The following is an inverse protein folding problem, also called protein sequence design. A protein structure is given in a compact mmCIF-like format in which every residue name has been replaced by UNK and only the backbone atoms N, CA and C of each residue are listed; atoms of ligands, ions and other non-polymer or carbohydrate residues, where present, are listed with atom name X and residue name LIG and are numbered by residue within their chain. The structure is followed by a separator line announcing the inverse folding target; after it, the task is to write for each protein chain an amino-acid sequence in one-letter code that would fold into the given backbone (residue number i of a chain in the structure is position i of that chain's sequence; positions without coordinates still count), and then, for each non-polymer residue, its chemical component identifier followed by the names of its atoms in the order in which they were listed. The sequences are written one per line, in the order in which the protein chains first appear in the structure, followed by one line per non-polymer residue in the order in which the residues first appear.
data_IF_379574956307
#
_entry.id   IF_379574956307
#
_cell.length_a   1.000
_cell.length_b   1.000
_cell.length_c   1.000
_cell.angle_alpha   90.00
_cell.angle_beta   90.00
_cell.angle_gamma   90.00
#
_symmetry.space_group_name_H-M   'P 1'
#
loop_
_entity.id
_entity.type
_entity.pdbx_description
1 polymer ?
#
# COMPACT_ATOMS: atom_id res chain seq x y z
N UNK A 1 22.14 -32.52 22.53
CA UNK A 1 21.08 -31.83 22.91
C UNK A 1 21.63 -31.37 24.66
N UNK A 2 21.63 -30.10 24.91
CA UNK A 2 21.86 -29.43 25.74
C UNK A 2 21.22 -28.67 26.69
N UNK A 3 21.30 -28.57 28.11
CA UNK A 3 20.36 -28.27 28.86
C UNK A 3 20.57 -26.79 29.02
N UNK A 4 19.91 -25.74 28.29
CA UNK A 4 19.76 -24.02 28.17
C UNK A 4 20.37 -23.91 29.52
N UNK A 5 20.41 -24.04 30.36
CA UNK A 5 21.07 -23.59 32.02
C UNK A 5 22.11 -23.58 31.82
N UNK A 6 22.75 -24.45 31.41
CA UNK A 6 24.58 -24.74 31.05
C UNK A 6 25.16 -23.94 30.18
N UNK A 7 24.08 -23.17 29.18
CA UNK A 7 25.03 -22.79 27.93
C UNK A 7 25.08 -21.14 28.64
N UNK A 8 26.78 -20.94 28.56
CA UNK A 8 27.68 -19.82 28.84
C UNK A 8 27.85 -18.81 28.16
N UNK A 9 26.91 -17.79 28.01
CA UNK A 9 26.82 -16.24 26.81
C UNK A 9 28.65 -16.56 27.07
N UNK A 10 29.55 -16.49 25.63
CA UNK A 10 31.21 -15.38 25.71
C UNK A 10 30.51 -14.20 25.79
N UNK A 11 31.49 -13.61 27.00
CA UNK A 11 31.72 -12.49 27.16
C UNK A 11 32.08 -11.29 26.59
N UNK A 12 33.10 -12.08 25.55
CA UNK A 12 33.65 -10.90 24.20
C UNK A 12 32.95 -10.84 23.20
N UNK A 13 31.48 -11.31 23.23
CA UNK A 13 30.90 -11.49 21.54
C UNK A 13 30.40 -9.66 20.96
N UNK A 14 31.21 -9.63 20.38
CA UNK A 14 31.04 -8.22 19.75
C UNK A 14 29.15 -8.26 19.24
N UNK A 15 29.04 -8.86 18.63
CA UNK A 15 27.04 -9.64 18.04
C UNK A 15 26.42 -8.93 19.50
N UNK A 16 25.54 -7.79 19.11
CA UNK A 16 24.77 -7.94 19.99
C UNK A 16 22.86 -8.22 19.11
N UNK A 17 22.29 -8.48 20.25
CA UNK A 17 21.12 -9.15 19.28
C UNK A 17 19.55 -8.03 19.95
N UNK A 18 18.91 -7.73 19.54
CA UNK A 18 17.76 -6.92 19.76
C UNK A 18 16.45 -7.64 20.12
N UNK A 19 16.03 -6.99 20.87
CA UNK A 19 14.73 -7.49 21.36
C UNK A 19 13.77 -8.33 20.44
N UNK A 20 13.44 -7.38 19.48
CA UNK A 20 12.92 -7.48 18.19
C UNK A 20 13.18 -8.64 17.58
N UNK A 21 15.02 -8.48 17.15
CA UNK A 21 15.03 -9.86 16.26
C UNK A 21 14.75 -11.05 16.70
N UNK A 22 15.63 -11.28 18.34
CA UNK A 22 15.40 -12.17 19.41
C UNK A 22 13.64 -12.97 18.77
N UNK A 23 12.52 -12.56 19.14
CA UNK A 23 11.28 -12.41 18.74
C UNK A 23 11.73 -13.12 17.56
N UNK A 24 12.05 -12.55 16.11
CA UNK A 24 11.88 -13.01 14.90
C UNK A 24 12.64 -14.69 14.75
N UNK A 25 13.93 -14.89 15.45
CA UNK A 25 14.69 -16.09 15.69
C UNK A 25 13.49 -17.34 16.14
N UNK A 26 12.65 -16.69 17.82
CA UNK A 26 11.70 -17.22 18.12
C UNK A 26 10.60 -17.72 17.55
N UNK A 27 10.14 -16.89 16.78
CA UNK A 27 9.00 -17.33 15.72
C UNK A 27 9.54 -17.98 14.65
N UNK A 28 10.63 -18.35 14.22
CA UNK A 28 11.66 -19.20 12.98
C UNK A 28 11.48 -20.73 13.52
N UNK A 29 12.04 -20.59 15.00
CA UNK A 29 12.21 -21.81 15.91
C UNK A 29 11.04 -22.36 15.82
N UNK A 30 9.56 -21.49 16.26
CA UNK A 30 8.37 -22.07 16.55
C UNK A 30 7.91 -22.75 15.17
N UNK A 31 7.90 -22.33 13.76
CA UNK A 31 7.55 -22.61 12.49
C UNK A 31 8.72 -23.87 12.19
N UNK A 32 10.07 -23.40 12.21
CA UNK A 32 10.61 -24.31 11.30
C UNK A 32 11.51 -25.80 12.06
N UNK A 33 11.25 -24.95 13.19
CA UNK A 33 11.99 -26.29 14.64
C UNK A 33 13.34 -25.62 14.43
N UNK A 34 14.50 -26.38 15.47
CA UNK A 34 15.83 -26.11 15.58
C UNK A 34 16.62 -26.13 14.48
N UNK A 35 16.56 -25.65 13.21
CA UNK A 35 17.33 -26.29 12.27
C UNK A 35 18.63 -26.04 12.56
N UNK A 36 19.11 -25.01 13.45
CA UNK A 36 20.54 -24.83 13.35
C UNK A 36 20.94 -25.04 14.65
N UNK A 37 22.41 -26.08 14.78
CA UNK A 37 22.58 -26.10 16.70
C UNK A 37 23.12 -24.97 16.92
N UNK A 38 23.53 -25.02 18.41
CA UNK A 38 23.98 -24.05 18.74
C UNK A 38 25.82 -24.65 19.21
N UNK A 39 26.83 -23.98 18.45
CA UNK A 39 28.10 -24.27 18.66
C UNK A 39 28.50 -23.72 20.07
N UNK A 40 29.36 -24.73 20.56
CA UNK A 40 29.55 -24.63 21.68
C UNK A 40 31.16 -25.40 22.14
N UNK A 41 32.01 -24.65 23.14
CA UNK A 41 33.22 -25.18 23.70
C UNK A 41 32.66 -27.01 24.35
N UNK A 42 33.70 -27.37 24.80
CA UNK A 42 33.46 -28.77 25.70
C UNK A 42 32.61 -28.27 26.88
N UNK A 43 32.97 -26.92 27.89
CA UNK A 43 32.49 -26.81 29.28
C UNK A 43 31.41 -25.72 28.61
N UNK A 44 30.46 -25.61 27.40
CA UNK A 44 29.35 -25.14 27.17
C UNK A 44 29.40 -23.91 27.17
N UNK A 45 30.67 -23.14 26.82
CA UNK A 45 30.92 -21.61 26.36
C UNK A 45 30.26 -21.44 24.81
N UNK A 46 29.53 -20.58 24.92
CA UNK A 46 28.59 -20.34 23.43
C UNK A 46 29.35 -20.07 22.48
N UNK A 47 29.88 -20.50 21.14
CA UNK A 47 30.54 -20.11 20.40
C UNK A 47 29.63 -19.38 19.27
N UNK A 48 29.13 -19.79 18.85
CA UNK A 48 27.95 -19.17 17.93
C UNK A 48 26.42 -19.72 17.81
N UNK A 49 25.90 -18.88 17.99
CA UNK A 49 24.10 -19.15 18.29
C UNK A 49 23.52 -18.52 19.68
N UNK A 50 24.33 -17.58 20.03
CA UNK A 50 23.71 -16.67 21.08
C UNK A 50 22.30 -16.37 21.01
N UNK A 51 21.87 -15.49 19.83
CA UNK A 51 20.27 -14.59 20.09
C UNK A 51 19.28 -16.50 19.66
N UNK A 52 19.74 -17.74 19.19
CA UNK A 52 18.93 -18.85 19.20
C UNK A 52 19.32 -19.27 20.62
N UNK A 53 19.49 -19.09 21.37
CA UNK A 53 19.61 -19.86 23.12
C UNK A 53 18.75 -18.89 23.67
N UNK A 54 18.92 -17.10 23.58
CA UNK A 54 18.00 -16.19 23.72
C UNK A 54 16.73 -16.55 23.56
N UNK A 55 16.51 -16.33 22.39
CA UNK A 55 15.03 -17.04 21.83
C UNK A 55 14.55 -18.79 21.94
N UNK A 56 15.54 -19.83 22.56
CA UNK A 56 14.91 -20.74 23.42
C UNK A 56 14.29 -20.06 24.60
N UNK A 57 15.05 -19.50 25.54
CA UNK A 57 14.46 -19.02 26.35
C UNK A 57 13.30 -18.43 26.55
N UNK A 58 13.08 -17.51 25.61
CA UNK A 58 11.71 -16.84 25.43
C UNK A 58 10.66 -17.64 25.02
N UNK A 59 10.83 -19.18 24.63
CA UNK A 59 9.85 -19.88 24.25
C UNK A 59 9.95 -20.58 25.85
N UNK A 60 10.75 -20.97 26.54
CA UNK A 60 10.04 -21.93 27.75
C UNK A 60 11.07 -23.35 27.37
N UNK A 61 12.09 -23.45 26.22
CA UNK A 61 12.66 -24.46 25.60
C UNK A 61 13.69 -24.70 26.71
N UNK A 62 13.60 -25.78 27.25
CA UNK A 62 14.89 -26.07 28.38
C UNK A 62 15.94 -27.04 27.41
N UNK A 63 16.02 -27.46 26.86
CA UNK A 63 17.07 -28.13 25.58
C UNK A 63 17.05 -27.90 24.16
N UNK A 64 18.47 -27.52 23.89
CA UNK A 64 18.74 -27.05 22.42
C UNK A 64 19.66 -28.07 21.84
N UNK A 65 19.59 -27.88 20.22
CA UNK A 65 20.63 -29.37 19.68
C UNK A 65 22.27 -28.63 19.61
N UNK A 66 23.33 -28.85 20.30
CA UNK A 66 24.32 -28.45 20.35
C UNK A 66 25.53 -29.56 19.37
N UNK A 67 26.47 -28.72 18.70
CA UNK A 67 27.89 -28.73 18.22
C UNK A 67 29.10 -28.41 19.23
N UNK A 68 29.83 -29.55 19.67
CA UNK A 68 31.01 -29.02 20.17
C UNK A 68 32.04 -29.00 19.61
N UNK A 69 32.83 -27.82 19.34
CA UNK A 69 34.01 -27.72 18.37
C UNK A 69 35.32 -27.86 19.59
N UNK A 70 35.41 -29.33 19.85
CA UNK A 70 36.28 -29.73 20.66
C UNK A 70 37.54 -29.52 19.95
N UNK A 71 37.76 -29.43 18.65
CA UNK A 71 39.46 -29.51 18.24
C UNK A 71 40.04 -27.85 17.89
N UNK A 72 39.03 -26.89 18.30
CA UNK A 72 39.66 -25.79 18.26
C UNK A 72 40.26 -25.10 19.45
N UNK A 73 41.51 -24.77 19.54
CA UNK A 73 42.30 -24.13 20.37
C UNK A 73 41.47 -22.68 20.65
N UNK A 74 41.66 -22.49 22.22
CA UNK A 74 41.25 -21.30 22.77
C UNK A 74 41.40 -19.85 21.55
N UNK A 75 42.51 -19.61 20.92
CA UNK A 75 42.75 -18.35 20.01
C UNK A 75 41.56 -18.95 18.80
N UNK A 76 41.39 -19.83 18.16
CA UNK A 76 40.88 -20.00 17.30
C UNK A 76 39.34 -20.07 17.35
N UNK A 77 39.04 -20.55 18.55
CA UNK A 77 37.40 -20.23 19.07
C UNK A 77 37.27 -18.70 19.15
N UNK A 78 38.11 -17.93 19.82
CA UNK A 78 38.04 -16.54 19.84
C UNK A 78 38.19 -15.75 18.28
N UNK A 79 38.71 -16.47 17.35
CA UNK A 79 38.97 -15.91 16.07
C UNK A 79 37.60 -16.46 14.92
N UNK A 80 36.75 -17.61 15.68
CA UNK A 80 35.70 -18.05 14.78
C UNK A 80 34.49 -17.51 15.42
N UNK A 81 34.14 -16.76 16.62
CA UNK A 81 33.44 -15.94 16.92
C UNK A 81 33.28 -14.67 16.11
N UNK A 82 34.02 -14.51 15.75
CA UNK A 82 33.77 -13.17 15.07
C UNK A 82 34.13 -13.75 13.27
N UNK A 83 34.58 -14.58 12.75
CA UNK A 83 34.28 -15.20 11.78
C UNK A 83 33.17 -15.12 11.24
N UNK A 84 32.18 -16.04 12.24
CA UNK A 84 31.17 -16.30 12.06
C UNK A 84 30.03 -15.42 11.76
N UNK A 85 30.10 -14.37 12.79
CA UNK A 85 29.36 -13.17 12.34
C UNK A 85 29.62 -12.33 11.34
N UNK A 86 31.06 -12.05 10.82
CA UNK A 86 31.27 -11.22 10.14
C UNK A 86 31.26 -11.44 8.33
N UNK A 87 31.32 -12.99 8.46
CA UNK A 87 31.03 -13.77 7.21
C UNK A 87 29.53 -13.92 7.08
N UNK A 88 28.90 -13.86 7.69
CA UNK A 88 27.37 -14.05 7.65
C UNK A 88 26.97 -12.21 7.01
N UNK A 89 27.39 -11.24 7.62
CA UNK A 89 27.34 -10.10 6.72
C UNK A 89 28.03 -9.50 5.73
N UNK A 90 28.77 -10.46 5.24
CA UNK A 90 29.01 -9.85 3.76
C UNK A 90 28.86 -10.75 3.04
N UNK A 91 27.54 -11.54 3.19
CA UNK A 91 27.12 -12.06 2.63
C UNK A 91 26.04 -10.79 1.75
N UNK A 92 25.98 -11.06 0.56
CA UNK A 92 24.57 -10.34 -0.39
C UNK A 92 23.46 -11.15 -0.68
N UNK A 93 22.31 -10.73 -1.37
CA UNK A 93 21.39 -10.95 -1.61
C UNK A 93 21.73 -11.07 -3.45
N UNK A 94 21.46 -11.82 -4.14
CA UNK A 94 20.95 -11.82 -5.82
C UNK A 94 19.29 -11.43 -5.80
N UNK A 95 19.50 -10.29 -6.23
CA UNK A 95 18.05 -9.86 -5.78
C UNK A 95 17.06 -9.97 -6.84
N UNK A 96 17.13 -10.56 -7.98
CA UNK A 96 16.07 -11.27 -8.97
C UNK A 96 15.75 -12.78 -8.46
N UNK A 97 16.79 -13.49 -8.14
CA UNK A 97 16.46 -14.97 -7.52
C UNK A 97 15.49 -14.44 -6.38
N UNK A 98 15.53 -13.37 -5.04
CA UNK A 98 15.24 -13.42 -4.16
C UNK A 98 13.98 -12.48 -4.56
N UNK A 99 13.43 -11.89 -5.20
CA UNK A 99 12.18 -11.55 -6.35
C UNK A 99 11.42 -12.66 -6.34
N UNK A 100 11.82 -13.70 -7.51
CA UNK A 100 11.37 -14.70 -7.32
C UNK A 100 11.05 -15.89 -6.48
N UNK A 101 11.33 -15.87 -5.46
CA UNK A 101 11.52 -16.73 -4.21
C UNK A 101 10.20 -16.37 -3.35
N UNK A 102 10.51 -14.89 -2.95
CA UNK A 102 9.39 -14.47 -2.44
C UNK A 102 8.29 -14.23 -2.81
N UNK A 103 8.04 -14.20 -3.76
CA UNK A 103 6.97 -14.08 -4.79
C UNK A 103 6.30 -15.32 -4.86
N UNK A 104 6.99 -16.25 -4.82
CA UNK A 104 6.67 -17.88 -4.83
C UNK A 104 5.76 -18.02 -3.62
N UNK A 105 6.36 -17.74 -2.49
CA UNK A 105 6.01 -18.05 -1.12
C UNK A 105 5.17 -17.15 -0.75
N UNK A 106 4.48 -16.05 -1.51
CA UNK A 106 3.32 -15.53 -1.43
C UNK A 106 2.01 -15.70 -2.15
N UNK A 107 2.50 -16.49 -3.85
CA UNK A 107 1.53 -17.10 -4.18
C UNK A 107 0.75 -18.70 -3.52
N UNK A 108 1.67 -19.09 -2.22
CA UNK A 108 1.57 -20.62 -1.42
C UNK A 108 0.92 -19.85 -0.64
N UNK A 109 0.71 -18.13 0.00
CA UNK A 109 -0.14 -17.96 1.03
C UNK A 109 1.33 -18.16 2.21
N UNK A 110 2.59 -18.29 2.07
CA UNK A 110 3.32 -18.52 3.34
C UNK A 110 3.55 -16.73 4.25
N UNK A 111 3.63 -16.81 5.32
CA UNK A 111 4.29 -15.97 6.18
C UNK A 111 5.34 -15.62 5.91
N UNK A 112 5.26 -14.64 5.04
CA UNK A 112 6.99 -13.89 5.00
C UNK A 112 7.67 -13.48 6.05
N UNK A 113 7.11 -12.64 7.08
CA UNK A 113 7.84 -12.15 8.03
C UNK A 113 8.99 -12.83 8.79
N UNK A 114 8.37 -14.67 8.52
CA UNK A 114 9.13 -15.76 9.10
C UNK A 114 10.36 -15.71 8.68
N UNK A 115 10.58 -15.33 7.51
CA UNK A 115 12.21 -15.42 6.45
C UNK A 115 12.90 -14.41 7.38
N UNK A 116 12.60 -13.38 7.98
CA UNK A 116 13.14 -12.67 8.58
C UNK A 116 13.57 -11.27 7.77
N UNK A 117 13.10 -11.73 6.47
CA UNK A 117 12.93 -9.85 6.10
C UNK A 117 11.80 -9.53 6.31
N UNK A 118 11.71 -8.10 6.31
CA UNK A 118 10.89 -7.30 6.75
C UNK A 118 9.78 -6.75 6.01
N UNK A 119 8.55 -6.79 5.98
CA UNK A 119 7.53 -6.53 4.55
C UNK A 119 7.83 -5.38 3.93
N UNK A 120 8.75 -4.46 4.27
CA UNK A 120 9.72 -3.39 3.38
C UNK A 120 10.15 -3.83 2.70
N UNK A 121 11.02 -4.43 3.32
CA UNK A 121 12.13 -4.99 2.21
C UNK A 121 11.95 -6.14 1.24
N UNK A 122 10.52 -6.75 1.30
CA UNK A 122 9.72 -7.44 0.83
C UNK A 122 9.41 -7.05 -0.39
N UNK A 123 8.93 -5.95 -0.56
CA UNK A 123 7.65 -5.21 -1.31
C UNK A 123 9.21 -3.89 -1.98
N UNK A 124 10.42 -4.10 -1.27
CA UNK A 124 11.10 -3.30 -2.64
C UNK A 124 12.08 -4.16 -3.39
N UNK A 125 12.17 -5.60 -3.08
CA UNK A 125 12.47 -6.73 -3.56
C UNK A 125 11.90 -6.87 -5.16
N UNK A 126 10.48 -6.89 -4.45
CA UNK A 126 9.37 -7.47 -5.43
C UNK A 126 9.42 -6.55 -6.57
N UNK A 127 9.53 -4.67 -6.27
CA UNK A 127 9.16 -3.85 -6.82
C UNK A 127 10.63 -3.63 -7.70
N UNK A 128 11.54 -3.79 -7.18
CA UNK A 128 12.90 -3.81 -8.41
C UNK A 128 13.28 -4.82 -9.53
N UNK A 129 12.36 -5.84 -8.85
CA UNK A 129 12.48 -6.74 -10.14
C UNK A 129 11.51 -6.52 -11.19
N UNK A 130 10.29 -5.83 -10.74
CA UNK A 130 8.90 -5.44 -11.81
C UNK A 130 9.63 -4.16 -12.78
N UNK A 131 10.00 -3.40 -12.32
CA UNK A 131 10.72 -2.18 -12.61
C UNK A 131 11.80 -2.51 -13.99
N UNK A 132 12.73 -3.69 -13.42
CA UNK A 132 13.62 -4.23 -14.80
C UNK A 132 12.51 -4.99 -15.64
N UNK A 133 11.70 -6.04 -15.49
CA UNK A 133 10.70 -6.35 -16.66
C UNK A 133 10.16 -5.03 -17.44
N UNK A 134 10.47 -4.97 -18.64
CA UNK A 134 9.87 -4.14 -19.83
C UNK A 134 8.35 -4.04 -20.29
N UNK A 135 7.99 -5.10 -19.77
CA UNK A 135 6.65 -5.46 -20.60
C UNK A 135 5.46 -4.36 -19.56
N UNK A 136 6.14 -3.98 -18.34
CA UNK A 136 4.68 -3.24 -17.59
C UNK A 136 4.30 -1.77 -17.67
N UNK A 137 5.35 -0.99 -18.55
CA UNK A 137 5.31 0.48 -18.10
C UNK A 137 3.65 0.97 -18.87
N UNK A 138 3.49 1.24 -17.81
CA UNK A 138 2.06 2.09 -18.70
C UNK A 138 0.50 1.38 -18.18
N UNK A 139 0.73 -0.15 -18.05
CA UNK A 139 -0.46 -1.13 -17.58
C UNK A 139 -1.14 -0.38 -16.78
N UNK A 140 -0.80 -0.23 -15.64
CA UNK A 140 -1.54 0.26 -14.08
C UNK A 140 -2.34 1.55 -14.85
N UNK A 141 -1.98 2.75 -15.38
CA UNK A 141 -2.38 3.45 -15.14
C UNK A 141 -3.62 3.85 -16.76
N UNK A 142 -3.87 2.51 -17.73
CA UNK A 142 -4.63 2.11 -18.81
C UNK A 142 -6.48 2.18 -17.84
N UNK A 143 -6.64 3.03 -18.44
CA UNK A 143 -8.59 3.11 -18.20
C UNK A 143 -8.98 2.38 -19.92
N UNK A 144 -10.06 2.11 -19.04
CA UNK A 144 -11.04 1.02 -20.19
C UNK A 144 -11.85 2.28 -21.11
N UNK A 145 -12.20 1.91 -21.97
CA UNK A 145 -12.77 2.98 -22.88
C UNK A 145 -13.59 3.73 -22.55
N UNK A 146 -14.41 5.08 -22.96
CA UNK A 146 -15.14 5.42 -22.49
C UNK A 146 -16.39 4.79 -22.12
N UNK A 147 -17.17 4.93 -21.08
CA UNK A 147 -18.17 4.05 -20.68
C UNK A 147 -19.37 5.14 -20.92
N UNK A 148 -20.38 4.65 -22.09
CA UNK A 148 -21.35 5.42 -22.41
C UNK A 148 -22.62 4.43 -22.19
N UNK A 149 -23.65 5.11 -21.95
CA UNK A 149 -24.47 4.72 -21.80
C UNK A 149 -24.99 4.51 -20.27
N UNK A 150 -26.71 3.88 -19.93
CA UNK A 150 -26.61 3.66 -18.47
C UNK A 150 -25.94 3.08 -17.75
N UNK A 151 -25.60 3.30 -16.37
CA UNK A 151 -24.44 2.47 -15.44
C UNK A 151 -25.13 1.24 -15.30
N UNK A 152 -24.29 0.63 -15.01
CA UNK A 152 -24.84 -1.02 -14.15
C UNK A 152 -24.86 -0.92 -13.02
N UNK A 153 -24.44 -0.09 -12.30
CA UNK A 153 -23.99 0.07 -11.30
C UNK A 153 -25.02 0.86 -10.21
N UNK A 154 -25.83 0.83 -9.37
CA UNK A 154 -26.89 1.36 -8.77
C UNK A 154 -26.29 2.12 -7.53
N UNK A 155 -26.74 3.54 -7.04
CA UNK A 155 -26.64 3.77 -5.64
C UNK A 155 -26.78 2.75 -4.54
N UNK A 156 -26.10 2.63 -3.63
CA UNK A 156 -26.32 1.76 -2.67
C UNK A 156 -25.76 0.32 -3.24
N UNK A 157 -25.05 0.04 -4.48
CA UNK A 157 -24.53 -1.39 -4.72
C UNK A 157 -23.32 -1.57 -4.08
N UNK A 158 -22.81 -2.25 -3.54
CA UNK A 158 -21.41 -2.97 -2.56
C UNK A 158 -21.04 -3.88 -3.80
N UNK A 159 -19.94 -3.43 -4.38
CA UNK A 159 -18.75 -4.70 -4.84
C UNK A 159 -17.73 -5.23 -4.08
N UNK A 160 -17.97 -6.69 -4.18
CA UNK A 160 -16.17 -7.86 -3.98
C UNK A 160 -15.77 -7.79 -5.01
N UNK A 161 -14.71 -6.99 -5.14
CA UNK A 161 -13.41 -6.85 -6.25
C UNK A 161 -11.77 -8.05 -5.66
N UNK A 162 -12.32 -9.40 -5.10
CA UNK A 162 -11.13 -10.14 -4.64
C UNK A 162 -10.99 -9.61 -3.45
N UNK A 163 -9.79 -9.05 -3.20
CA UNK A 163 -9.59 -8.91 -1.59
C UNK A 163 -10.28 -7.20 -1.19
N UNK A 164 -10.60 -6.62 -2.50
CA UNK A 164 -11.07 -4.83 -2.36
C UNK A 164 -12.46 -4.86 -2.40
N UNK A 165 -13.08 -3.66 -1.65
CA UNK A 165 -14.45 -3.26 -2.00
C UNK A 165 -14.41 -1.83 -2.66
N UNK A 166 -15.59 -1.97 -3.18
CA UNK A 166 -16.24 -0.34 -3.52
C UNK A 166 -17.78 -0.57 -3.18
N UNK A 167 -18.29 0.92 -2.36
CA UNK A 167 -19.63 1.02 -2.89
C UNK A 167 -19.83 2.52 -3.74
N UNK A 168 -21.26 2.22 -4.07
CA UNK A 168 -21.73 3.38 -4.83
C UNK A 168 -22.25 3.99 -4.04
N UNK A 169 -21.85 5.23 -3.29
CA UNK A 169 -22.31 5.96 -2.41
C UNK A 169 -21.21 7.83 -1.76
N UNK A 170 -22.49 8.14 -1.46
CA UNK A 170 -21.38 9.53 -0.44
C UNK A 170 -20.39 9.42 0.43
N UNK A 171 -18.97 9.56 0.46
CA UNK A 171 -18.35 9.92 1.54
C UNK A 171 -18.27 10.15 2.83
N UNK A 172 -19.42 10.87 2.73
CA UNK A 172 -19.61 11.77 3.61
C UNK A 172 -21.23 11.11 4.42
N UNK A 173 -21.77 10.23 4.06
CA UNK A 173 -22.75 9.33 4.69
C UNK A 173 -21.74 8.12 5.50
N UNK A 174 -22.20 8.17 6.77
CA UNK A 174 -21.94 7.06 7.78
C UNK A 174 -21.30 5.80 7.05
N UNK A 175 -22.99 5.35 6.63
CA UNK A 175 -23.65 4.17 6.59
C UNK A 175 -22.66 3.70 5.57
N UNK A 176 -22.33 4.53 3.96
CA UNK A 176 -21.76 3.89 3.16
C UNK A 176 -20.87 3.61 3.45
N UNK A 177 -19.70 5.06 4.31
CA UNK A 177 -18.30 4.27 4.57
C UNK A 177 -18.28 3.30 5.82
N UNK A 178 -18.93 2.84 6.49
CA UNK A 178 -19.30 1.56 7.57
C UNK A 178 -19.57 0.15 6.91
N UNK A 179 -20.20 0.55 5.54
CA UNK A 179 -20.66 -0.98 5.14
C UNK A 179 -19.48 -1.14 3.84
N UNK A 180 -18.13 -0.43 3.32
CA UNK A 180 -17.34 -0.63 2.47
C UNK A 180 -16.32 -1.20 3.34
N UNK A 181 -16.02 -0.42 4.64
CA UNK A 181 -15.03 -1.34 5.68
C UNK A 181 -15.39 -2.55 6.03
N UNK A 182 -16.39 -3.09 6.42
CA UNK A 182 -17.26 -3.93 7.32
C UNK A 182 -16.19 -4.17 8.89
N UNK A 183 -16.13 -3.29 8.98
CA UNK A 183 -15.83 -3.64 10.63
C UNK A 183 -14.01 -3.50 10.58
N UNK A 184 -13.26 -3.89 9.48
CA UNK A 184 -11.92 -3.42 9.35
C UNK A 184 -11.33 -1.72 9.62
N UNK A 185 -10.91 -2.02 10.39
CA UNK A 185 -10.09 -0.34 10.40
C UNK A 185 -9.25 0.35 9.19
N UNK A 186 -9.11 1.58 8.70
CA UNK A 186 -8.58 1.88 7.91
C UNK A 186 -7.05 2.36 8.10
N UNK A 187 -5.70 1.38 7.31
CA UNK A 187 -4.66 1.82 8.28
C UNK A 187 -3.72 2.81 7.33
N UNK A 188 -4.52 3.04 6.43
CA UNK A 188 -3.72 4.19 5.91
C UNK A 188 -5.09 5.10 5.17
N UNK A 189 -5.44 6.42 4.69
CA UNK A 189 -6.19 6.94 3.74
C UNK A 189 -5.70 7.64 2.89
N UNK A 190 -5.90 7.26 1.68
CA UNK A 190 -5.31 7.74 0.36
C UNK A 190 -7.04 9.12 -0.64
N UNK A 191 -7.06 9.89 -0.32
CA UNK A 191 -7.95 10.62 -0.44
C UNK A 191 -7.41 11.75 -1.77
N UNK A 192 -8.48 11.85 -3.22
CA UNK A 192 -8.19 12.88 -3.90
C UNK A 192 -9.65 13.73 -4.46
N UNK A 193 -9.72 14.34 -3.04
CA UNK A 193 -11.30 15.01 -3.32
C UNK A 193 -11.63 15.85 -4.79
N UNK A 194 -12.54 16.54 -5.06
CA UNK A 194 -12.95 17.46 -6.08
C UNK A 194 -12.25 18.89 -5.81
N UNK A 195 -11.73 19.76 -6.15
CA UNK A 195 -11.01 20.40 -6.09
C UNK A 195 -11.79 22.09 -6.56
N UNK A 196 -12.94 21.61 -6.57
CA UNK A 196 -13.55 22.91 -6.54
C UNK A 196 -13.49 23.86 -7.65
N UNK A 197 -13.21 23.56 -8.72
CA UNK A 197 -12.86 24.25 -10.25
C UNK A 197 -13.37 23.40 -11.42
N UNK A 198 -13.75 24.15 -12.26
CA UNK A 198 -14.54 24.13 -13.16
C UNK A 198 -14.01 23.41 -13.99
N UNK A 199 -14.58 21.82 -14.60
CA UNK A 199 -14.14 21.14 -15.61
C UNK A 199 -14.31 21.10 -17.23
N UNK A 200 -15.73 21.37 -17.40
CA UNK A 200 -15.93 21.45 -18.55
C UNK A 200 -15.13 22.68 -19.45
N UNK A 201 -14.65 22.55 -20.48
CA UNK A 201 -13.36 23.13 -21.54
C UNK A 201 -12.11 23.33 -20.57
N UNK A 202 -12.07 23.35 -19.36
CA UNK A 202 -11.03 23.78 -18.51
C UNK A 202 -9.44 22.26 -18.65
N UNK A 203 -9.83 21.33 -18.90
CA UNK A 203 -9.07 20.27 -18.15
C UNK A 203 -8.38 19.30 -19.52
N UNK A 204 -8.96 19.52 -20.62
CA UNK A 204 -7.76 19.07 -21.58
C UNK A 204 -8.20 19.16 -23.30
N UNK A 205 -7.24 19.29 -24.01
CA UNK A 205 -7.80 19.25 -25.67
C UNK A 205 -8.30 20.84 -26.08
N UNK A 206 -7.41 21.40 -25.52
CA UNK A 206 -8.03 22.88 -25.93
C UNK A 206 -9.37 23.29 -25.58
N UNK A 207 -10.48 22.90 -25.16
CA UNK A 207 -11.37 23.35 -25.12
C UNK A 207 -12.58 22.56 -26.06
N UNK A 208 -11.33 21.61 -26.71
CA UNK A 208 -12.88 20.91 -27.70
C UNK A 208 -13.19 19.31 -27.62
N UNK A 209 -12.80 19.05 -26.28
CA UNK A 209 -13.28 18.51 -25.54
C UNK A 209 -13.91 18.61 -24.34
N UNK A 210 -15.19 17.92 -24.12
CA UNK A 210 -16.05 18.36 -23.05
C UNK A 210 -15.99 17.03 -22.29
N UNK A 211 -15.95 17.44 -20.31
CA UNK A 211 -16.01 16.28 -19.95
C UNK A 211 -16.95 16.65 -18.68
N UNK A 212 -17.93 15.60 -18.32
CA UNK A 212 -19.08 15.98 -17.69
C UNK A 212 -17.85 16.80 -16.34
N UNK A 213 -18.90 17.90 -15.68
CA UNK A 213 -18.80 18.50 -14.61
C UNK A 213 -18.92 16.81 -13.81
N UNK A 214 -18.72 17.21 -11.78
CA UNK A 214 -18.20 16.51 -10.98
C UNK A 214 -19.98 16.80 -10.34
N UNK A 215 -20.55 15.57 -9.83
CA UNK A 215 -21.37 15.97 -8.84
C UNK A 215 -21.52 17.11 -7.65
N UNK A 216 -20.32 17.62 -7.13
CA UNK A 216 -20.17 18.32 -5.98
C UNK A 216 -18.58 18.74 -6.46
N UNK A 217 -18.48 20.43 -5.84
CA UNK A 217 -17.36 20.87 -6.22
C UNK A 217 -16.56 21.33 -7.25
N UNK A 218 -17.16 21.40 -8.39
CA UNK A 218 -16.88 21.79 -9.74
C UNK A 218 -16.86 23.23 -9.70
N UNK A 219 -16.57 24.14 -8.42
CA UNK A 219 -16.45 25.38 -8.94
C UNK A 219 -17.48 26.27 -8.35
N UNK A 220 -18.77 25.43 -7.70
CA UNK A 220 -19.90 25.96 -7.52
C UNK A 220 -19.82 26.21 -6.06
N UNK A 221 -18.93 25.64 -4.73
CA UNK A 221 -19.17 26.14 -3.58
C UNK A 221 -17.96 27.12 -3.13
N UNK A 222 -18.52 28.24 -2.46
CA UNK A 222 -18.09 29.29 -1.40
C UNK A 222 -16.89 28.45 -0.36
N UNK A 223 -15.50 29.33 -0.24
CA UNK A 223 -14.85 28.87 0.60
C UNK A 223 -15.50 28.07 2.02
N UNK A 224 -16.60 28.74 2.51
CA UNK A 224 -16.94 28.30 3.87
C UNK A 224 -17.59 26.69 3.66
N UNK A 225 -18.55 26.82 2.26
CA UNK A 225 -19.15 25.10 1.80
C UNK A 225 -18.48 24.63 1.54
N UNK A 226 -17.03 24.63 0.83
CA UNK A 226 -15.90 23.57 0.43
C UNK A 226 -15.29 22.96 1.54
N UNK A 227 -14.66 24.02 2.95
CA UNK A 227 -14.18 23.57 3.70
C UNK A 227 -15.50 22.44 4.59
N UNK A 228 -16.62 23.05 4.79
CA UNK A 228 -17.79 22.04 5.39
C UNK A 228 -17.97 20.28 4.41
N UNK A 229 -17.80 20.66 3.52
CA UNK A 229 -18.09 19.40 2.72
C UNK A 229 -16.36 18.59 2.53
N UNK A 230 -15.29 19.14 2.98
CA UNK A 230 -14.40 18.29 3.08
C UNK A 230 -13.84 17.90 4.73
N UNK A 231 -14.65 18.79 5.48
CA UNK A 231 -15.00 18.52 6.98
C UNK A 231 -15.77 16.98 7.14
N UNK A 232 -16.93 17.51 6.49
CA UNK A 232 -17.59 15.95 6.79
C UNK A 232 -17.41 15.00 6.08
N UNK A 233 -16.38 14.94 5.00
CA UNK A 233 -16.38 13.69 3.92
C UNK A 233 -14.98 12.82 4.89
N UNK A 234 -13.59 13.99 5.37
CA UNK A 234 -12.47 13.71 5.27
C UNK A 234 -12.67 13.05 6.58
N UNK A 235 -14.06 13.81 7.99
CA UNK A 235 -14.29 13.26 8.99
C UNK A 235 -14.69 11.78 8.76
N UNK A 236 -15.50 11.03 7.91
CA UNK A 236 -15.78 10.16 7.75
C UNK A 236 -14.76 8.80 7.74
N UNK A 237 -13.93 9.50 6.87
CA UNK A 237 -12.26 8.49 6.49
C UNK A 237 -11.22 8.51 7.93
N UNK A 238 -11.68 9.64 8.26
CA UNK A 238 -10.82 9.30 9.59
C UNK A 238 -11.58 8.91 11.14
N UNK A 239 -12.86 8.65 10.99
CA UNK A 239 -13.56 7.86 12.30
C UNK A 239 -13.33 6.53 12.10
N UNK A 240 -12.76 6.30 10.23
CA UNK A 240 -12.77 4.49 10.36
C UNK A 240 -11.28 4.28 10.40
N UNK A 241 -10.49 5.62 10.70
CA UNK A 241 -9.07 4.78 10.46
C UNK A 241 -8.44 4.32 11.64
N UNK A 242 -7.40 3.75 11.80
CA UNK A 242 -6.56 3.36 13.03
C UNK A 242 -5.75 4.19 13.72
N UNK A 243 -5.56 4.35 15.08
CA UNK A 243 -5.42 5.33 15.60
C UNK A 243 -3.02 5.32 15.09
N UNK A 244 -3.21 6.27 14.52
CA UNK A 244 -1.59 6.39 14.28
C UNK A 244 -2.02 6.43 12.76
N UNK A 245 -2.79 5.99 11.59
CA UNK A 245 -3.12 6.14 10.67
C UNK A 245 -2.81 7.33 9.99
N UNK A 246 -2.21 7.07 8.47
CA UNK A 246 -1.60 8.75 7.79
C UNK A 246 -2.64 8.96 6.92
N UNK A 247 -2.89 9.66 6.22
CA UNK A 247 -4.07 10.41 5.25
C UNK A 247 -3.58 11.58 4.49
N UNK A 248 -3.00 10.74 3.11
CA UNK A 248 -2.85 11.50 1.89
C UNK A 248 -3.73 12.09 1.34
N UNK A 249 -3.91 13.81 1.45
CA UNK A 249 -5.23 14.16 0.67
C UNK A 249 -4.76 15.05 -0.63
N UNK A 250 -5.40 14.77 -1.78
CA UNK A 250 -4.53 15.33 -2.75
C UNK A 250 -5.28 16.94 -3.36
N UNK A 251 -4.86 18.11 -3.08
CA UNK A 251 -5.06 18.87 -3.45
C UNK A 251 -4.58 20.23 -4.41
N UNK A 252 -4.91 20.87 -5.13
CA UNK A 252 -3.93 21.91 -5.80
C UNK A 252 -4.08 23.38 -4.92
N UNK A 253 -3.00 24.18 -5.33
CA UNK A 253 -2.68 25.34 -4.59
C UNK A 253 -3.95 26.04 -4.42
N UNK A 254 -4.66 26.43 -5.66
CA UNK A 254 -6.35 27.41 -4.87
C UNK A 254 -6.50 27.60 -3.64
N UNK A 255 -6.98 25.91 -3.49
CA UNK A 255 -7.78 25.03 -2.13
C UNK A 255 -6.69 24.95 -1.07
N UNK A 256 -5.75 25.03 -0.88
CA UNK A 256 -4.81 24.87 0.24
C UNK A 256 -5.55 25.41 1.85
N UNK A 257 -5.91 26.94 1.48
CA UNK A 257 -6.32 27.24 2.56
C UNK A 257 -7.71 26.37 3.28
N UNK A 258 -8.50 26.24 2.32
CA UNK A 258 -9.61 25.27 2.88
C UNK A 258 -9.41 23.99 3.27
N UNK A 259 -8.43 23.54 2.40
CA UNK A 259 -7.96 22.13 2.95
C UNK A 259 -7.35 21.83 4.46
N UNK A 260 -5.99 23.32 4.73
CA UNK A 260 -5.61 23.20 5.56
C UNK A 260 -6.64 23.55 7.09
N UNK A 261 -7.71 24.70 6.52
CA UNK A 261 -8.66 24.37 7.44
C UNK A 261 -9.59 23.50 8.25
N UNK A 262 -10.31 22.95 7.09
CA UNK A 262 -10.54 21.35 7.57
C UNK A 262 -9.98 20.31 7.98
N UNK A 263 -8.80 20.13 7.49
CA UNK A 263 -7.78 19.21 7.69
C UNK A 263 -7.36 19.39 9.56
N UNK A 264 -7.36 20.62 9.79
CA UNK A 264 -7.21 21.16 11.17
C UNK A 264 -7.98 20.60 11.96
N UNK A 265 -9.05 20.59 12.07
CA UNK A 265 -10.55 20.05 13.02
C UNK A 265 -10.85 18.43 12.67
N UNK A 266 -10.24 17.87 11.83
CA UNK A 266 -10.59 16.40 11.56
C UNK A 266 -9.16 15.52 12.03
N UNK A 267 -7.92 15.93 11.59
CA UNK A 267 -6.90 15.10 11.91
C UNK A 267 -6.22 15.79 13.24
N UNK A 268 -5.55 15.00 13.81
CA UNK A 268 -5.18 15.03 14.99
C UNK A 268 -3.90 15.90 14.70
N UNK A 269 -2.78 15.74 13.55
CA UNK A 269 -1.70 16.70 13.22
C UNK A 269 -1.24 16.78 11.99
N UNK A 270 -0.96 17.75 11.22
CA UNK A 270 -0.56 17.51 9.71
C UNK A 270 1.04 17.54 9.96
N UNK A 271 1.39 16.30 9.54
CA UNK A 271 2.73 16.07 9.25
C UNK A 271 4.14 16.69 8.24
N UNK A 272 3.63 16.52 7.13
CA UNK A 272 4.30 17.29 6.01
C UNK A 272 2.88 17.50 5.03
N UNK A 273 4.20 18.58 4.19
CA UNK A 273 3.22 18.57 2.39
C UNK A 273 4.35 18.04 1.62
N UNK A 274 3.73 17.12 0.78
CA UNK A 274 4.50 16.66 -0.05
C UNK A 274 3.75 17.29 -1.27
N UNK A 275 5.00 17.63 -2.44
CA UNK A 275 4.62 18.02 -3.86
C UNK A 275 5.04 17.13 -5.12
N UNK A 276 3.81 16.93 -5.39
CA UNK A 276 3.75 15.71 -6.79
C UNK A 276 4.95 16.94 -7.64
N UNK A 277 5.86 16.93 -8.25
CA UNK A 277 6.42 17.32 -9.48
C UNK A 277 6.33 16.69 -10.68
N UNK A 278 5.62 17.24 -11.63
CA UNK A 278 5.10 16.43 -13.10
C UNK A 278 6.14 16.84 -13.83
N UNK A 279 6.01 16.12 -14.81
CA UNK A 279 7.24 16.01 -15.91
C UNK A 279 6.97 17.98 -16.66
N UNK A 280 5.48 17.73 -16.50
CA UNK A 280 5.41 19.06 -17.89
C UNK A 280 4.21 19.92 -16.97
N UNK A 281 4.47 20.81 -17.03
CA UNK A 281 3.30 22.24 -16.59
C UNK A 281 1.48 21.86 -17.31
N UNK A 282 0.73 22.13 -17.03
CA UNK A 282 -0.41 22.04 -17.57
C UNK A 282 -0.79 23.44 -18.55
N UNK A 283 -2.08 23.25 -18.84
CA UNK A 283 -2.43 24.58 -20.00
C UNK A 283 -2.47 25.79 -19.29
N UNK A 284 -2.19 27.09 -20.11
CA UNK A 284 -2.29 28.15 -18.67
C UNK A 284 -0.95 29.15 -20.07
N UNK A 285 -1.01 30.64 -19.78
CA UNK A 285 -0.13 31.43 -20.32
C UNK A 285 0.44 32.40 -19.18
N UNK A 286 0.43 31.73 -18.26
CA UNK A 286 1.08 32.64 -17.20
C UNK A 286 1.73 31.46 -16.37
N UNK A 287 2.08 31.19 -14.88
CA UNK A 287 2.56 30.43 -14.48
C UNK A 287 2.02 29.32 -14.58
N UNK A 288 2.13 28.29 -15.45
CA UNK A 288 1.71 26.74 -15.52
C UNK A 288 1.76 26.01 -14.74
N UNK A 289 0.91 25.56 -13.90
CA UNK A 289 0.90 24.63 -12.70
C UNK A 289 1.88 23.18 -13.33
N UNK A 290 2.80 23.25 -12.94
CA UNK A 290 3.67 21.69 -13.02
C UNK A 290 3.89 21.03 -11.61
N UNK A 291 2.56 20.93 -10.79
CA UNK A 291 2.86 20.00 -9.16
C UNK A 291 1.26 20.34 -9.17
N UNK A 292 1.13 19.14 -7.99
CA UNK A 292 0.18 18.82 -7.26
C UNK A 292 0.09 18.63 -5.60
N UNK A 293 -0.35 19.63 -4.67
CA UNK A 293 -0.21 19.23 -3.57
C UNK A 293 -0.82 18.28 -2.82
N UNK A 294 -0.12 17.27 -1.80
CA UNK A 294 -0.37 15.79 -1.21
C UNK A 294 -0.22 16.54 0.25
N UNK A 295 -1.26 16.68 1.14
CA UNK A 295 -1.24 16.96 2.14
C UNK A 295 -1.25 15.69 3.44
N UNK A 296 0.01 15.78 4.39
CA UNK A 296 0.03 13.90 4.85
C UNK A 296 -0.24 14.64 6.23
N UNK A 297 -1.59 14.12 6.41
CA UNK A 297 -2.18 14.22 8.11
C UNK A 297 -2.15 13.05 8.72
N UNK A 298 -2.09 13.42 10.43
CA UNK A 298 -1.87 12.02 11.06
C UNK A 298 -3.78 11.81 11.78
N UNK A 299 -3.92 10.19 11.73
CA UNK A 299 -4.97 10.46 12.54
C UNK A 299 -4.53 10.05 14.05
N UNK A 300 -5.07 10.74 15.74
CA UNK A 300 -4.98 10.14 16.32
C UNK A 300 -3.56 10.06 16.82
N UNK A 301 -3.14 9.60 18.15
CA UNK A 301 -1.71 9.96 18.97
C UNK A 301 -0.87 8.81 18.76
N UNK A 302 -1.45 7.81 18.64
CA UNK A 302 -0.25 6.37 18.24
C UNK A 302 0.72 6.46 17.26
N UNK A 303 1.72 5.70 17.69
CA UNK A 303 3.04 5.40 16.30
C UNK A 303 2.45 5.28 15.16
N UNK A 304 2.52 5.94 14.17
CA UNK A 304 2.14 5.68 12.80
C UNK A 304 3.34 4.87 12.05
N UNK A 305 3.04 4.31 11.38
CA UNK A 305 3.64 3.40 10.08
C UNK A 305 4.22 4.59 9.23
N UNK A 306 5.90 4.12 9.37
CA UNK A 306 7.24 4.86 8.79
C UNK A 306 8.13 3.32 8.16
N UNK A 307 7.69 3.60 6.86
CA UNK A 307 8.50 1.99 6.22
C UNK A 307 9.55 2.35 5.86
N UNK A 308 10.17 3.70 4.89
CA UNK A 308 11.14 4.44 4.52
C UNK A 308 12.56 4.90 5.43
N UNK A 309 11.99 5.29 6.93
CA UNK A 309 12.92 5.91 7.77
C UNK A 309 13.81 6.82 6.93
N UNK A 310 14.96 6.71 7.24
CA UNK A 310 16.44 7.46 6.45
C UNK A 310 16.79 6.50 5.36
N UNK A 311 16.05 5.80 4.99
CA UNK A 311 16.64 4.97 3.31
C UNK A 311 17.66 3.85 4.23
N UNK A 312 17.35 3.25 5.17
CA UNK A 312 18.22 2.31 5.72
C UNK A 312 17.56 0.89 5.03
N UNK A 313 16.41 1.07 4.22
CA UNK A 313 15.91 -0.29 3.71
C UNK A 313 16.16 -0.34 2.16
N UNK A 314 16.67 0.83 1.75
CA UNK A 314 17.14 1.10 0.58
C UNK A 314 16.05 2.02 -0.13
N UNK A 315 14.41 2.67 0.45
CA UNK A 315 13.66 3.37 0.13
C UNK A 315 13.92 4.73 0.71
N UNK A 316 14.44 5.73 -0.21
CA UNK A 316 14.35 7.06 0.15
C UNK A 316 12.87 7.58 -0.32
N UNK A 317 12.77 8.80 0.80
CA UNK A 317 11.90 9.61 0.81
C UNK A 317 11.80 10.65 0.97
N UNK A 318 11.70 12.07 0.26
CA UNK A 318 11.62 13.40 0.73
C UNK A 318 9.96 13.88 0.58
N UNK A 319 9.92 15.18 0.44
CA UNK A 319 8.53 15.82 0.11
C UNK A 319 8.35 16.51 -0.99
N UNK A 320 9.49 15.94 -2.31
CA UNK A 320 9.09 16.42 -3.57
C UNK A 320 9.09 14.86 -4.08
N UNK A 321 7.88 14.52 -4.61
CA UNK A 321 7.84 13.58 -5.03
C UNK A 321 7.65 13.81 -7.23
N UNK A 322 8.67 12.88 -7.68
CA UNK A 322 9.08 12.95 -8.99
C UNK A 322 8.34 12.01 -9.88
N UNK A 323 7.03 12.11 -10.38
CA UNK A 323 5.69 11.47 -11.03
C UNK A 323 5.21 12.02 -12.28
N UNK A 324 5.12 11.36 -13.78
CA UNK A 324 4.68 11.67 -15.03
C UNK A 324 3.40 12.24 -14.50
N UNK A 325 2.95 13.21 -15.33
CA UNK A 325 1.65 14.01 -15.02
C UNK A 325 1.20 12.92 -16.37
N UNK A 326 -0.68 12.95 -16.68
CA UNK A 326 -1.12 12.69 -17.72
C UNK A 326 -0.73 12.87 -18.84
N UNK A 327 0.13 14.36 -19.08
CA UNK A 327 0.43 15.15 -20.66
C UNK A 327 1.80 14.57 -20.40
N UNK A 328 2.40 13.36 -21.35
CA UNK A 328 3.30 12.97 -21.41
C UNK A 328 3.28 13.33 -23.45
N UNK A 329 4.46 14.13 -23.81
CA UNK A 329 4.63 13.74 -25.33
C UNK A 329 4.95 12.72 -25.92
N UNK A 330 4.30 11.92 -27.08
CA UNK A 330 4.70 10.83 -27.52
C UNK A 330 3.55 10.08 -27.68
N UNK A 331 2.78 10.31 -26.30
CA UNK A 331 1.89 8.99 -26.29
C UNK A 331 0.75 9.44 -27.79
N UNK A 332 0.19 8.49 -28.51
CA UNK A 332 -0.81 8.98 -29.73
C UNK A 332 -1.67 9.96 -28.73
N UNK A 333 -2.24 10.86 -29.54
CA UNK A 333 -3.12 11.70 -28.92
C UNK A 333 -4.52 11.21 -28.34
N UNK A 334 -4.72 10.19 -29.54
CA UNK A 334 -6.36 9.35 -28.63
C UNK A 334 -5.99 9.05 -27.21
N UNK A 335 -4.79 8.08 -26.86
CA UNK A 335 -4.78 7.51 -25.64
C UNK A 335 -4.66 8.60 -24.07
N UNK A 336 -4.23 10.01 -24.55
CA UNK A 336 -4.10 11.01 -24.21
C UNK A 336 -5.20 11.85 -23.84
N UNK A 337 -6.22 11.87 -24.95
CA UNK A 337 -7.47 11.87 -24.67
C UNK A 337 -8.83 11.29 -23.96
N UNK A 338 -8.54 10.41 -24.08
CA UNK A 338 -9.52 9.62 -23.48
C UNK A 338 -9.24 9.16 -21.90
N UNK A 339 -8.37 9.77 -21.23
CA UNK A 339 -8.15 9.65 -19.59
C UNK A 339 -8.94 10.53 -19.27
N UNK A 340 -9.72 10.27 -17.98
CA UNK A 340 -10.52 10.85 -17.29
C UNK A 340 -9.45 12.23 -16.54
N UNK A 341 -10.44 13.10 -16.29
CA UNK A 341 -10.15 15.33 -16.44
C UNK A 341 -8.76 14.64 -15.13
N UNK A 342 -8.49 13.88 -14.08
CA UNK A 342 -7.68 14.10 -12.84
C UNK A 342 -6.78 12.65 -12.26
N UNK A 343 -6.66 11.86 -13.63
CA UNK A 343 -6.21 10.52 -13.06
C UNK A 343 -4.88 10.72 -12.48
N UNK A 344 -4.66 10.40 -11.07
CA UNK A 344 -3.11 10.27 -10.02
C UNK A 344 -2.36 8.76 -10.95
N UNK A 345 -0.86 8.76 -11.04
CA UNK A 345 -0.71 8.04 -11.45
C UNK A 345 -0.41 7.28 -10.07
N UNK A 346 -0.94 5.25 -10.98
CA UNK A 346 -0.82 4.36 -9.67
C UNK A 346 0.46 3.99 -9.32
N UNK A 347 1.90 4.76 -9.56
CA UNK A 347 3.36 4.32 -8.94
C UNK A 347 3.06 5.83 -7.76
N UNK A 348 2.62 6.45 -7.87
CA UNK A 348 2.90 7.54 -6.97
C UNK A 348 1.93 7.14 -5.78
N UNK A 349 0.53 6.57 -5.82
CA UNK A 349 -0.81 6.22 -4.72
C UNK A 349 0.58 5.28 -4.70
N UNK A 350 1.11 3.88 -5.23
CA UNK A 350 1.46 2.55 -4.70
C UNK A 350 2.49 2.75 -3.42
N UNK A 351 3.41 4.50 -3.88
CA UNK A 351 4.60 4.86 -2.91
C UNK A 351 3.73 5.22 -1.80
N UNK A 352 2.86 5.94 -1.34
CA UNK A 352 2.30 6.74 -0.58
C UNK A 352 2.03 5.45 0.04
N UNK A 353 1.18 4.55 -0.23
CA UNK A 353 0.37 3.31 0.58
C UNK A 353 1.96 2.50 1.26
N UNK A 354 2.97 2.54 0.67
CA UNK A 354 3.96 1.52 0.97
C UNK A 354 4.98 2.18 1.94
N UNK A 355 4.69 3.36 1.84
CA UNK A 355 5.45 4.05 2.91
C UNK A 355 4.70 4.16 4.33
N UNK A 356 3.54 4.20 4.54
CA UNK A 356 2.89 4.49 5.26
C UNK A 356 1.85 3.26 6.04
N UNK A 357 1.81 2.00 5.42
CA UNK A 357 1.17 0.60 5.35
C UNK A 357 1.68 -0.65 5.02
N UNK A 358 2.03 -1.98 5.16
CA UNK A 358 1.84 -3.35 5.21
C UNK A 358 1.33 -4.31 4.29
N UNK A 359 1.54 -5.07 3.34
CA UNK A 359 1.10 -5.94 2.92
C UNK A 359 -0.23 -6.45 3.73
N UNK A 360 -1.59 -6.21 2.85
CA UNK A 360 -2.48 -6.85 3.46
C UNK A 360 -3.47 -6.07 4.42
N UNK A 361 -2.70 -4.88 4.61
CA UNK A 361 -3.64 -3.95 5.80
C UNK A 361 -4.01 -2.62 4.87
N UNK A 362 -5.36 -2.12 5.61
CA UNK A 362 -6.37 -1.66 4.66
C UNK A 362 -6.05 0.16 3.58
N UNK A 363 -6.59 0.15 2.88
CA UNK A 363 -6.45 1.54 2.41
C UNK A 363 -7.94 2.35 2.15
N UNK A 364 -8.19 3.09 2.68
CA UNK A 364 -9.52 3.86 2.28
C UNK A 364 -9.25 4.98 1.43
N UNK A 365 -10.37 4.99 0.34
CA UNK A 365 -10.02 5.79 -0.43
C UNK A 365 -12.00 6.46 -0.70
N UNK A 366 -12.44 7.75 0.02
CA UNK A 366 -13.71 8.26 -0.31
C UNK A 366 -13.73 9.29 -1.34
N UNK A 367 -12.88 8.97 -2.59
CA UNK A 367 -13.08 9.67 -3.55
C UNK A 367 -12.39 9.17 -4.83
N UNK A 368 -12.65 7.56 -5.15
CA UNK A 368 -12.20 6.36 -6.24
C UNK A 368 -12.18 6.84 -7.77
N UNK A 369 -12.68 7.99 -7.64
CA UNK A 369 -12.92 8.12 -9.24
C UNK A 369 -12.80 7.05 -10.40
N UNK A 370 -11.58 7.22 -10.59
CA UNK A 370 -11.40 6.19 -11.96
C UNK A 370 -10.55 4.66 -11.71
N UNK A 371 -10.07 4.79 -10.17
CA UNK A 371 -9.95 3.59 -9.64
C UNK A 371 -8.34 3.36 -9.56
N UNK A 372 -7.44 4.33 -9.45
CA UNK A 372 -6.04 4.22 -9.53
C UNK A 372 -5.92 3.83 -7.83
N UNK A 373 -6.18 4.22 -6.94
CA UNK A 373 -5.93 3.81 -5.68
C UNK A 373 -6.03 2.32 -5.44
N UNK A 374 -7.08 1.46 -6.03
CA UNK A 374 -7.43 0.04 -6.85
C UNK A 374 -6.25 -0.52 -7.52
N UNK A 375 -6.08 -0.28 -8.17
CA UNK A 375 -4.80 -0.46 -9.02
C UNK A 375 -3.44 -0.44 -8.01
N UNK A 376 -3.28 0.62 -7.35
CA UNK A 376 -2.10 0.69 -6.38
C UNK A 376 -1.94 -0.15 -5.24
N UNK A 377 -3.32 -0.27 -4.97
CA UNK A 377 -3.31 -0.92 -3.64
C UNK A 377 -3.36 -2.65 -4.18
N UNK A 378 -3.80 -3.22 -5.49
CA UNK A 378 -3.85 -4.28 -5.51
C UNK A 378 -1.89 -4.70 -5.90
N UNK A 379 -1.57 -3.93 -6.77
CA UNK A 379 -0.40 -3.97 -7.53
C UNK A 379 0.97 -4.20 -5.99
N UNK A 380 0.93 -3.32 -5.00
CA UNK A 380 1.65 -3.70 -3.80
C UNK A 380 1.10 -4.42 -2.64
N UNK A 381 0.17 -5.11 -2.74
CA UNK A 381 -0.64 -6.08 -2.01
C UNK A 381 -1.19 -6.10 -0.66
N UNK A 382 -2.15 -4.37 -0.67
CA UNK A 382 -2.68 -3.94 0.16
C UNK A 382 -4.46 -4.24 -0.03
N UNK A 383 -5.46 -3.73 0.42
CA UNK A 383 -6.28 -4.10 -0.12
C UNK A 383 -7.40 -2.71 0.37
N UNK A 384 -8.03 -2.03 -0.87
CA UNK A 384 -8.47 -1.27 -1.10
C UNK A 384 -9.94 -1.23 -0.72
N UNK A 385 -10.40 -0.24 0.09
CA UNK A 385 -11.91 0.05 0.50
C UNK A 385 -12.30 1.52 -0.33
N UNK A 386 -13.41 1.41 -1.28
CA UNK A 386 -13.31 2.43 -2.18
C UNK A 386 -14.67 2.75 -2.01
N UNK A 387 -14.72 4.46 -1.68
CA UNK A 387 -16.39 5.27 -1.99
C UNK A 387 -16.19 6.01 -3.42
N UNK A 388 -17.43 5.49 -3.98
CA UNK A 388 -17.21 6.33 -5.09
C UNK A 388 -18.97 6.86 -5.45
N UNK A 389 -19.26 8.39 -5.46
CA UNK A 389 -20.65 8.80 -5.88
C UNK A 389 -21.24 8.57 -6.99
N UNK A 390 -20.41 8.51 -7.91
CA UNK A 390 -20.79 8.86 -9.22
C UNK A 390 -21.16 6.85 -9.94
N UNK A 391 -22.34 6.65 -10.51
CA UNK A 391 -22.80 5.09 -11.01
C UNK A 391 -21.47 5.02 -12.01
N UNK A 392 -21.78 6.00 -12.86
CA UNK A 392 -20.77 5.21 -14.09
C UNK A 392 -19.05 5.50 -13.85
N UNK A 393 -18.71 6.03 -12.44
CA UNK A 393 -17.14 6.31 -12.33
C UNK A 393 -17.03 4.45 -11.77
N UNK A 394 -18.31 4.38 -10.82
CA UNK A 394 -18.02 2.86 -10.27
C UNK A 394 -17.83 1.55 -11.57
N UNK A 395 -18.72 2.22 -12.58
CA UNK A 395 -18.79 0.64 -13.37
C UNK A 395 -17.46 1.04 -14.51
N UNK A 396 -16.24 2.20 -14.19
CA UNK A 396 -15.02 2.61 -15.18
C UNK A 396 -14.09 1.63 -13.90
N UNK A 397 -14.37 2.30 -12.33
CA UNK A 397 -13.60 1.25 -11.68
C UNK A 397 -13.30 -0.47 -11.61
N UNK A 398 -14.81 -1.19 -11.99
CA UNK A 398 -15.08 -2.10 -11.78
C UNK A 398 -14.72 -2.73 -13.36
N UNK A 399 -14.36 -1.87 -14.56
CA UNK A 399 -14.49 -2.73 -15.75
C UNK A 399 -12.54 -2.18 -15.59
N UNK A 400 -12.45 -1.43 -15.17
CA UNK A 400 -10.58 -1.50 -15.16
C UNK A 400 -9.96 -2.43 -14.37
N UNK A 401 -10.82 -2.81 -13.41
CA UNK A 401 -9.89 -3.99 -12.27
C UNK A 401 -9.80 -5.27 -12.90
N UNK A 402 -11.34 -5.15 -13.65
CA UNK A 402 -11.22 -6.63 -13.93
C UNK A 402 -10.46 -6.93 -15.75
N UNK A 403 -10.25 -6.05 -16.39
CA UNK A 403 -9.10 -5.89 -17.25
C UNK A 403 -7.97 -5.95 -16.45
N UNK A 404 -7.58 -5.42 -16.23
CA UNK A 404 -6.50 -5.43 -14.69
C UNK A 404 -5.81 -6.83 -14.44
N UNK A 405 -6.51 -7.16 -14.01
CA UNK A 405 -6.81 -8.70 -12.97
C UNK A 405 -7.27 -9.53 -13.31
N UNK A 406 -7.79 -10.04 -14.74
CA UNK A 406 -8.37 -10.99 -15.11
C UNK A 406 -9.42 -11.68 -14.43
N UNK A 407 -9.96 -11.25 -13.12
CA UNK A 407 -10.89 -11.65 -12.32
C UNK A 407 -12.29 -10.97 -12.82
N UNK A 408 -13.79 -11.40 -12.02
CA UNK A 408 -14.97 -10.71 -11.94
C UNK A 408 -15.00 -10.07 -10.67
N UNK A 409 -15.21 -8.96 -10.90
CA UNK A 409 -16.11 -8.19 -9.84
C UNK A 409 -17.87 -8.77 -9.52
N UNK A 410 -17.85 -8.79 -8.35
CA UNK A 410 -19.08 -9.54 -8.11
C UNK A 410 -20.41 -8.70 -7.13
N UNK A 411 -21.60 -8.11 -7.59
CA UNK A 411 -22.44 -7.51 -6.47
C UNK A 411 -22.61 -8.56 -5.24
N UNK A 412 -22.41 -7.95 -3.85
CA UNK A 412 -22.22 -8.50 -2.94
C UNK A 412 -23.80 -9.39 -2.11
N UNK A 413 -25.08 -8.13 -2.93
CA UNK A 413 -26.18 -8.49 -2.69
C UNK A 413 -27.12 -9.94 -2.98
N UNK A 414 -26.31 -9.98 -3.92
CA UNK A 414 -26.83 -11.38 -5.32
C UNK A 414 -25.47 -12.22 -5.85
N UNK A 415 -24.78 -11.44 -5.53
CA UNK A 415 -23.38 -12.37 -6.44
C UNK A 415 -23.28 -12.26 -7.69
N UNK A 416 -23.96 -11.21 -8.40
CA UNK A 416 -24.18 -10.87 -10.01
C UNK A 416 -22.90 -10.51 -10.18
N UNK A 417 -22.11 -10.94 -11.05
CA UNK A 417 -21.06 -10.39 -11.77
C UNK A 417 -21.79 -9.26 -12.82
N UNK A 418 -20.59 -8.34 -12.67
CA UNK A 418 -20.30 -7.05 -13.42
C UNK A 418 -20.19 -7.57 -15.17
N UNK A 419 -19.58 -8.06 -15.61
CA UNK A 419 -19.52 -8.38 -16.93
C UNK A 419 -20.52 -9.07 -17.66
N UNK A 420 -21.27 -9.84 -17.11
CA UNK A 420 -23.14 -10.45 -17.36
C UNK A 420 -23.74 -9.36 -17.18
N UNK A 421 -23.83 -8.40 -16.28
CA UNK A 421 -24.82 -7.50 -16.12
C UNK A 421 -24.80 -6.55 -17.33
N UNK A 422 -23.18 -6.19 -17.36
CA UNK A 422 -23.36 -5.08 -18.85
C UNK A 422 -23.53 -5.37 -19.56
N UNK A 423 -23.54 -7.00 -20.16
CA UNK A 423 -23.52 -7.60 -21.54
C UNK A 423 -25.14 -7.64 -21.58
N UNK A 424 -25.98 -7.37 -20.52
CA UNK A 424 -27.22 -7.81 -21.22
C UNK A 424 -28.01 -9.20 -21.00
N UNK A 425 -26.61 -10.10 -21.00
CA UNK A 425 -26.72 -11.68 -20.54
C UNK A 425 -28.09 -11.76 -19.45
N UNK A 426 -29.32 -12.90 -19.76
CA UNK A 426 -30.03 -13.09 -18.82
C UNK A 426 -29.61 -13.64 -17.42
N UNK A 427 -29.68 -13.28 -16.55
CA UNK A 427 -28.91 -13.87 -15.26
C UNK A 427 -29.69 -15.86 -15.49
N UNK A 428 -29.01 -16.70 -15.93
CA UNK A 428 -29.45 -17.46 -16.29
C UNK A 428 -29.46 -18.60 -14.65
N UNK A 429 -30.97 -18.90 -14.52
CA UNK A 429 -31.21 -19.35 -13.91
C UNK A 429 -30.79 -20.64 -13.03
N UNK A 430 -29.72 -20.50 -12.28
CA UNK A 430 -28.84 -21.62 -11.84
C UNK A 430 -30.16 -22.79 -11.24
N UNK A 431 -30.23 -23.82 -12.10
CA UNK A 431 -31.24 -24.93 -11.81
C UNK A 431 -30.09 -25.77 -10.60
N UNK A 432 -31.11 -26.03 -9.70
CA UNK A 432 -30.69 -26.85 -8.41
C UNK A 432 -31.35 -28.08 -9.73
N UNK A 433 -30.69 -29.01 -9.72
CA UNK A 433 -30.60 -30.11 -9.76
C UNK A 433 -30.23 -31.15 -8.65
N UNK A 434 -30.94 -31.39 -7.97
CA UNK A 434 -31.28 -32.64 -6.87
C UNK A 434 -30.77 -33.94 -7.29
#
# INVERSE_FOLDING_TARGET
MRPVGELRPYAGNARTHSRRQVRQIADSITRFGFTNPVLTDDAGGIIAGHGRVAAAQLLGITEVPTIALSHLSPEERRAYVLADNKLAENAGWDRETLAIELQGLIDIGFDLELTGFSLAEIDFTLDAARERSSDGAGREDRLPAEVTGPAVTRPGDLWNLGGHRLVCGDARDAEAVDRVMAGEPADVIFADPPYNVPIDGHVSGLGRIRHREFAFASGEMSAAAFIAFLEASLGQAARVAKDGAIAFVCMDWRHMGELLAAGKKVFSALKNLCVWNKTNGGMGSFYRSKHELVFVFKVGTAAHTNSFGLGETGRYRTNVWDYAGVNVPGRTAEEALAMHPTVKPVALIADALRDCSRRGETVLDPFAGSGSTLIAAESCGRRARLVEYDPLYCDVILRRWQDWSGRPALRMADGARFDVIAAGEPLGAGGVRG
#
